data_IF_310047932873
#
_entry.id   IF_310047932873
#
_cell.length_a   1.000
_cell.length_b   1.000
_cell.length_c   1.000
_cell.angle_alpha   90.00
_cell.angle_beta   90.00
_cell.angle_gamma   90.00
#
_symmetry.space_group_name_H-M   'P 1'
#
loop_
_entity.id
_entity.type
_entity.pdbx_description
1 polymer ?
#
# COMPACT_ATOMS: atom_id res chain seq x y z
N UNK A 1 -6.67 -10.00 10.64
CA UNK A 1 -5.75 -9.06 10.84
C UNK A 1 -4.03 -9.92 11.16
N UNK A 2 -4.00 -11.15 11.46
CA UNK A 2 -2.69 -11.44 11.66
C UNK A 2 -2.26 -12.30 9.91
N UNK A 3 -2.90 -12.44 8.92
CA UNK A 3 -2.83 -12.92 7.92
C UNK A 3 -1.53 -12.43 6.61
N UNK A 4 -1.72 -11.22 6.41
CA UNK A 4 -0.26 -10.05 5.96
C UNK A 4 0.78 -10.63 6.10
N UNK A 5 0.78 -10.25 7.51
CA UNK A 5 2.15 -10.09 8.27
C UNK A 5 2.99 -11.29 8.07
N UNK A 6 2.26 -12.26 8.09
CA UNK A 6 2.67 -13.40 7.93
C UNK A 6 3.24 -14.35 6.82
N UNK A 7 2.36 -14.26 5.67
CA UNK A 7 2.66 -13.84 4.12
C UNK A 7 3.82 -13.43 3.75
N UNK A 8 4.13 -12.26 4.44
CA UNK A 8 5.42 -11.38 4.22
C UNK A 8 6.49 -11.67 4.48
N UNK A 9 6.44 -12.68 5.43
CA UNK A 9 7.81 -13.16 6.21
C UNK A 9 8.97 -13.97 5.38
N UNK A 10 9.82 -13.63 5.28
CA UNK A 10 10.75 -14.08 4.38
C UNK A 10 10.53 -14.09 2.95
N UNK A 11 9.93 -13.09 2.65
CA UNK A 11 10.04 -12.43 1.26
C UNK A 11 11.03 -11.96 0.04
N UNK A 12 11.99 -11.65 0.81
CA UNK A 12 13.60 -10.38 0.83
C UNK A 12 12.82 -9.62 0.79
N UNK A 13 13.61 -8.61 -0.39
CA UNK A 13 13.42 -7.33 -0.05
C UNK A 13 12.16 -6.72 -0.81
N UNK A 14 11.77 -6.07 0.00
CA UNK A 14 10.23 -5.00 -0.70
C UNK A 14 10.61 -4.21 -2.06
N UNK A 15 9.97 -3.98 -2.66
CA UNK A 15 11.20 -3.67 -4.15
C UNK A 15 9.93 -2.22 -4.25
N UNK A 16 8.73 -2.39 -4.24
CA UNK A 16 7.55 -1.43 -4.80
C UNK A 16 6.18 -1.85 -4.23
N UNK A 17 5.17 -1.47 -3.91
CA UNK A 17 3.86 -1.30 -3.94
C UNK A 17 3.20 -0.86 -4.68
N UNK A 18 2.47 -0.98 -5.92
CA UNK A 18 1.34 -0.84 -6.63
C UNK A 18 -0.04 -0.66 -6.61
N UNK A 19 -0.78 0.53 -6.71
CA UNK A 19 -2.21 0.06 -6.77
C UNK A 19 -2.90 0.37 -8.06
N UNK A 20 -3.49 -0.95 -8.09
CA UNK A 20 -4.54 -0.64 -9.63
C UNK A 20 -6.18 -0.50 -9.44
N UNK A 21 -6.18 -0.03 -9.70
CA UNK A 21 -8.49 0.39 -9.31
C UNK A 21 -8.54 -0.04 -11.06
N UNK A 22 -9.31 -1.43 -11.14
CA UNK A 22 -10.11 -1.89 -12.10
C UNK A 22 -11.52 -1.39 -11.61
N UNK A 23 -12.21 -2.95 -11.20
CA UNK A 23 -13.93 -2.89 -10.39
C UNK A 23 -13.59 -2.83 -8.72
N UNK A 24 -12.52 -2.71 -8.40
CA UNK A 24 -11.92 -2.64 -6.94
C UNK A 24 -10.12 -2.07 -6.81
N UNK A 25 -9.72 -1.99 -5.93
CA UNK A 25 -8.32 -1.82 -5.51
C UNK A 25 -7.65 -3.38 -5.62
N UNK A 26 -6.37 -3.33 -6.06
CA UNK A 26 -5.61 -4.21 -6.46
C UNK A 26 -3.92 -4.02 -6.08
N UNK A 27 -3.60 -4.17 -5.13
CA UNK A 27 -2.36 -3.75 -4.03
C UNK A 27 -1.31 -4.85 -4.59
N UNK A 28 -0.22 -4.71 -5.80
CA UNK A 28 0.63 -5.18 -5.55
C UNK A 28 1.61 -5.30 -5.09
N UNK A 29 2.31 -5.76 -4.49
CA UNK A 29 3.57 -5.78 -3.69
C UNK A 29 4.85 -6.48 -4.42
N UNK A 30 5.83 -6.55 -4.80
CA UNK A 30 6.84 -6.58 -5.59
C UNK A 30 8.06 -7.11 -4.71
N UNK A 31 8.52 -7.99 -4.41
CA UNK A 31 9.65 -8.52 -3.70
C UNK A 31 10.91 -9.14 -4.60
N UNK A 32 12.07 -8.26 -4.34
CA UNK A 32 13.32 -9.31 -4.74
C UNK A 32 13.98 -10.25 -3.34
N UNK A 33 14.33 -12.02 -4.04
CA UNK A 33 14.61 -12.37 -3.02
C UNK A 33 15.93 -13.26 -4.14
N UNK A 34 17.02 -12.98 -3.83
CA UNK A 34 18.69 -13.20 -4.36
C UNK A 34 18.23 -13.10 -5.73
N UNK A 35 18.13 -12.33 -6.41
CA UNK A 35 17.66 -11.97 -8.24
C UNK A 35 16.18 -12.35 -8.72
N UNK A 36 15.61 -13.53 -7.59
CA UNK A 36 14.32 -13.90 -8.27
C UNK A 36 13.04 -12.80 -7.41
N UNK A 37 12.32 -12.15 -8.51
CA UNK A 37 11.30 -11.18 -8.27
C UNK A 37 9.95 -11.81 -8.55
N UNK A 38 9.19 -11.89 -7.21
CA UNK A 38 8.02 -12.31 -7.16
C UNK A 38 6.77 -11.33 -6.66
N UNK A 39 5.77 -11.32 -6.79
CA UNK A 39 4.46 -10.80 -6.62
C UNK A 39 4.13 -11.66 -5.44
N UNK A 40 2.69 -10.65 -4.78
CA UNK A 40 1.88 -10.45 -4.01
C UNK A 40 0.75 -9.86 -4.54
N UNK A 41 -0.31 -10.28 -4.80
CA UNK A 41 -1.41 -9.76 -5.09
C UNK A 41 -2.24 -9.33 -3.64
N UNK A 42 -3.21 -8.22 -3.10
CA UNK A 42 -4.51 -8.15 -2.48
C UNK A 42 -5.47 -7.49 -3.17
N UNK A 43 -6.45 -8.30 -3.60
CA UNK A 43 -7.91 -7.23 -3.51
C UNK A 43 -8.45 -6.84 -2.97
N UNK A 44 -8.91 -5.05 -2.48
CA UNK A 44 -9.32 -4.45 -1.58
C UNK A 44 -10.79 -3.98 -1.86
N UNK A 45 -11.71 -3.66 -1.16
CA UNK A 45 -12.99 -3.53 -1.93
C UNK A 45 -13.32 -2.34 -1.88
N UNK A 46 -13.66 -1.43 -2.86
CA UNK A 46 -13.61 0.31 -3.17
C UNK A 46 -14.29 0.96 -1.89
N UNK A 47 -15.70 0.67 -1.61
CA UNK A 47 -15.91 1.18 -0.12
C UNK A 47 -15.63 0.87 1.07
N UNK A 48 -14.47 0.52 1.35
CA UNK A 48 -14.10 0.14 2.38
C UNK A 48 -12.52 -0.10 2.22
N UNK A 49 -11.57 0.57 1.50
CA UNK A 49 -10.43 0.56 0.90
C UNK A 49 -9.43 0.66 2.15
N UNK A 50 -9.89 -0.49 3.27
CA UNK A 50 -8.80 -0.66 4.33
C UNK A 50 -7.97 -1.79 4.12
N UNK A 51 -7.11 -2.07 4.51
CA UNK A 51 -5.79 -3.19 4.71
C UNK A 51 -4.30 -2.57 5.30
N UNK A 52 -3.93 -3.65 6.57
CA UNK A 52 -3.14 -3.76 7.34
C UNK A 52 -1.58 -3.29 6.53
N UNK A 53 -0.70 -1.82 7.41
CA UNK A 53 -0.11 -2.00 6.94
C UNK A 53 1.45 -2.62 7.53
N UNK A 54 2.27 -2.92 6.27
CA UNK A 54 3.60 -3.32 6.23
C UNK A 54 5.08 -3.00 7.19
N UNK A 55 4.84 -1.81 7.42
CA UNK A 55 5.88 -0.16 7.85
C UNK A 55 6.79 -1.11 9.26
N UNK A 56 6.17 -1.62 10.00
CA UNK A 56 6.75 -2.54 11.35
C UNK A 56 7.41 -3.33 10.33
N UNK A 57 7.69 -4.36 9.19
CA UNK A 57 8.04 -5.44 8.50
C UNK A 57 9.22 -4.85 7.74
N UNK A 58 9.06 -4.10 7.04
CA UNK A 58 9.03 -3.14 5.97
C UNK A 58 9.34 -1.73 6.03
N UNK A 59 10.33 -0.96 6.58
CA UNK A 59 10.02 0.70 6.95
C UNK A 59 9.59 1.72 5.88
N UNK A 60 10.76 0.69 4.63
CA UNK A 60 10.33 1.36 3.13
C UNK A 60 8.82 1.41 2.85
N UNK A 61 8.43 0.73 3.02
CA UNK A 61 6.58 0.60 3.05
C UNK A 61 6.38 1.96 2.95
N UNK A 62 6.69 2.97 4.21
CA UNK A 62 5.72 3.76 4.40
C UNK A 62 5.61 4.90 3.32
N UNK A 63 6.62 5.08 2.55
CA UNK A 63 6.56 5.91 1.21
C UNK A 63 5.22 5.62 0.21
N UNK A 64 5.39 4.00 -0.07
CA UNK A 64 4.30 3.52 -0.92
C UNK A 64 2.68 3.56 -0.54
N UNK A 65 2.81 3.03 0.90
CA UNK A 65 1.52 3.37 1.55
C UNK A 65 0.76 4.52 1.59
N UNK A 66 2.07 5.68 1.66
CA UNK A 66 1.33 7.05 2.01
C UNK A 66 1.29 7.76 0.42
N UNK A 67 1.64 7.26 -0.43
CA UNK A 67 1.58 7.43 -2.40
C UNK A 67 0.60 6.59 -2.48
N UNK A 68 -0.13 5.64 -2.31
CA UNK A 68 -1.47 4.92 -2.27
C UNK A 68 -2.85 5.79 -1.89
N UNK A 69 -2.31 5.68 -0.48
CA UNK A 69 -2.92 6.88 -0.06
C UNK A 69 -3.59 8.21 -0.84
N UNK A 70 -2.59 8.84 -0.79
CA UNK A 70 -2.83 10.29 -1.64
C UNK A 70 -3.54 10.05 -2.57
N UNK A 71 -3.54 8.56 -3.94
CA UNK A 71 -3.74 8.84 -4.88
C UNK A 71 -5.24 8.31 -4.52
N UNK A 72 -5.34 7.38 -4.14
CA UNK A 72 -6.49 5.79 -4.20
C UNK A 72 -7.24 6.28 -2.93
N UNK A 73 -6.71 6.83 -1.92
CA UNK A 73 -7.98 6.69 -0.57
C UNK A 73 -7.79 5.76 0.51
N UNK A 74 -6.72 4.55 -0.08
CA UNK A 74 -6.62 3.24 0.58
C UNK A 74 -5.85 3.50 2.25
N UNK A 75 -6.44 3.06 2.71
CA UNK A 75 -5.85 3.47 4.21
C UNK A 75 -5.31 2.02 5.09
N UNK A 76 -4.07 2.29 5.51
CA UNK A 76 -3.05 1.65 5.90
C UNK A 76 -2.82 1.43 7.44
N UNK A 77 -3.63 0.65 8.38
CA UNK A 77 -4.02 0.56 9.78
C UNK A 77 -2.64 -0.10 10.38
N UNK A 78 -1.94 0.84 11.37
CA UNK A 78 -0.75 0.76 11.87
C UNK A 78 0.47 1.84 10.86
N UNK A 79 -0.04 2.22 10.05
CA UNK A 79 1.26 3.47 9.65
C UNK A 79 0.88 4.96 10.13
N UNK A 80 1.90 5.35 11.43
CA UNK A 80 1.46 6.26 12.45
C UNK A 80 1.68 7.41 11.32
N UNK A 81 2.47 7.96 9.90
CA UNK A 81 2.69 8.88 9.44
C UNK A 81 1.35 9.12 8.22
N UNK A 82 0.05 8.29 7.82
CA UNK A 82 -0.63 7.94 7.04
C UNK A 82 -1.14 9.62 7.00
N UNK A 83 -1.39 10.24 7.76
CA UNK A 83 -2.00 11.30 8.17
C UNK A 83 -1.45 12.46 7.81
N UNK A 84 0.00 12.52 6.89
CA UNK A 84 1.12 12.89 6.25
C UNK A 84 0.93 13.15 4.85
N UNK A 85 0.50 14.18 4.00
CA UNK A 85 0.57 13.81 2.74
C UNK A 85 2.12 13.51 2.39
N UNK A 86 2.26 12.75 1.13
CA UNK A 86 3.74 12.63 0.26
C UNK A 86 3.59 13.29 -0.69
N UNK A 87 2.93 13.40 -1.36
CA UNK A 87 2.65 14.16 -2.98
C UNK A 87 1.52 15.15 -3.03
N UNK A 88 0.28 15.24 -2.13
CA UNK A 88 -0.85 16.41 -2.32
C UNK A 88 -0.01 17.48 -1.52
N UNK A 89 -0.80 18.84 -1.83
CA UNK A 89 -0.71 19.58 -0.70
C UNK A 89 -1.34 19.23 0.51
N UNK A 90 -0.80 20.01 1.76
CA UNK A 90 -1.21 19.42 3.13
C UNK A 90 -2.84 20.21 3.33
N UNK A 91 -2.92 20.80 2.59
CA UNK A 91 -4.79 21.77 2.47
C UNK A 91 -5.62 20.94 1.08
N UNK A 92 -5.06 19.90 0.47
CA UNK A 92 -6.24 19.32 -0.22
C UNK A 92 -6.93 18.23 0.07
N UNK A 93 -8.89 19.22 -0.63
CA UNK A 93 -9.47 18.74 -0.18
C UNK A 93 -9.94 18.04 -1.27
N UNK A 94 -9.94 17.71 -1.94
CA UNK A 94 -10.53 17.13 -3.63
C UNK A 94 -10.21 15.43 -3.19
N UNK A 95 -11.54 14.57 -4.04
CA UNK A 95 -11.18 13.68 -4.34
C UNK A 95 -9.79 13.10 -4.36
N UNK A 96 -9.14 11.30 -4.15
CA UNK A 96 -8.47 11.12 -4.55
C UNK A 96 -8.11 11.33 -6.02
N UNK A 97 -6.98 11.46 -6.63
CA UNK A 97 -6.66 12.18 -8.14
C UNK A 97 -7.02 11.24 -9.03
N UNK A 98 -6.46 9.40 -8.52
CA UNK A 98 -6.64 8.24 -9.54
C UNK A 98 -7.88 7.13 -9.11
N UNK A 99 -8.99 7.79 -8.40
CA UNK A 99 -10.00 7.40 -8.67
C UNK A 99 -11.19 7.75 -9.50
N UNK A 100 -11.14 6.23 -10.37
CA UNK A 100 -12.47 6.61 -11.42
C UNK A 100 -13.31 6.78 -10.93
#
# INVERSE_FOLDING_TARGET
MKRIKHLLKNKGRLISIVCIQEKGFTLNYYFDKKGKITKLSFKIPKNKPIIESIVGIYPNADYYEREVHDFYGVEFKGNKKLHLKLFLPDDYKGKPPMVK
#
